data_IF_984436614883
#
_entry.id   IF_984436614883
#
_cell.length_a   1.000
_cell.length_b   1.000
_cell.length_c   1.000
_cell.angle_alpha   90.00
_cell.angle_beta   90.00
_cell.angle_gamma   90.00
#
_symmetry.space_group_name_H-M   'P 1'
#
loop_
_entity.id
_entity.type
_entity.pdbx_description
1 polymer ?
#
# COMPACT_ATOMS: atom_id res chain seq x y z
N UNK A 1 10.10 5.94 31.52
CA UNK A 1 9.12 6.58 30.07
C UNK A 1 10.54 6.46 29.41
N UNK A 2 10.68 5.49 28.16
CA UNK A 2 11.65 4.92 27.35
C UNK A 2 10.97 6.28 26.24
N UNK A 3 12.05 6.89 26.00
CA UNK A 3 12.10 8.05 25.15
C UNK A 3 12.02 7.61 23.43
N UNK A 4 10.89 7.77 22.82
CA UNK A 4 10.61 7.61 21.44
C UNK A 4 11.78 8.40 20.83
N UNK A 5 12.89 7.88 20.26
CA UNK A 5 13.81 8.13 19.09
C UNK A 5 13.44 7.81 18.49
N UNK A 6 13.10 9.58 17.93
CA UNK A 6 12.85 9.79 16.13
C UNK A 6 14.21 8.91 15.44
N UNK A 7 13.74 8.15 14.73
CA UNK A 7 15.10 7.30 14.10
C UNK A 7 14.97 8.12 12.46
N UNK A 8 16.11 9.03 12.80
CA UNK A 8 16.33 9.65 11.27
C UNK A 8 16.57 9.33 10.16
N UNK A 9 15.56 10.03 9.53
CA UNK A 9 15.60 9.09 8.40
C UNK A 9 16.75 9.12 7.45
N UNK A 10 17.28 7.75 6.94
CA UNK A 10 18.22 7.36 6.57
C UNK A 10 18.50 8.00 4.80
N UNK A 11 19.22 9.38 4.49
CA UNK A 11 19.03 9.79 4.04
C UNK A 11 19.85 9.18 2.23
N UNK A 12 20.42 7.98 2.63
CA UNK A 12 20.63 6.97 1.30
C UNK A 12 19.36 5.84 1.04
N UNK A 13 18.54 5.60 1.93
CA UNK A 13 17.19 4.80 1.43
C UNK A 13 16.27 5.90 0.83
N UNK A 14 15.89 7.02 1.36
CA UNK A 14 15.12 7.71 1.39
C UNK A 14 15.21 9.42 0.94
N UNK A 15 14.60 9.60 -0.05
CA UNK A 15 14.97 10.56 -0.04
C UNK A 15 13.70 11.85 -0.85
N UNK A 16 13.09 12.64 0.57
CA UNK A 16 11.84 13.60 -0.12
C UNK A 16 10.83 12.47 0.01
N UNK A 17 10.84 11.49 0.73
CA UNK A 17 9.51 10.13 0.76
C UNK A 17 9.43 9.34 -0.03
N UNK A 18 10.78 9.49 -1.13
CA UNK A 18 10.95 8.29 -2.24
C UNK A 18 11.72 7.19 -2.10
N UNK A 19 11.79 6.36 -1.99
CA UNK A 19 12.38 5.18 -1.61
C UNK A 19 13.70 4.80 -2.92
N UNK A 20 15.16 4.85 -2.63
CA UNK A 20 15.87 4.44 -3.70
C UNK A 20 15.52 3.34 -4.22
N UNK A 21 15.02 2.17 -3.77
CA UNK A 21 14.96 0.70 -4.68
C UNK A 21 13.89 0.47 -5.16
N UNK A 22 12.72 1.53 -5.12
CA UNK A 22 11.04 1.67 -6.29
C UNK A 22 11.67 2.32 -7.57
N UNK A 23 11.02 1.60 -8.24
CA UNK A 23 10.79 2.67 -9.72
C UNK A 23 9.61 3.38 -9.57
N UNK A 24 10.39 4.84 -9.48
CA UNK A 24 9.34 5.65 -9.73
C UNK A 24 8.70 5.81 -11.16
N UNK A 25 7.52 6.20 -10.76
CA UNK A 25 6.28 6.18 -11.91
C UNK A 25 5.25 7.60 -11.29
N UNK A 26 5.71 8.77 -11.15
CA UNK A 26 4.96 9.73 -10.59
C UNK A 26 3.39 9.69 -11.29
N UNK A 27 2.87 9.64 -9.81
CA UNK A 27 1.19 9.85 -10.45
C UNK A 27 0.73 11.05 -9.93
N UNK A 28 -0.38 11.67 -11.04
CA UNK A 28 -0.86 13.17 -10.40
C UNK A 28 -1.91 13.13 -9.65
N UNK A 29 -2.21 11.61 -9.11
CA UNK A 29 -3.46 11.57 -8.18
C UNK A 29 -2.76 11.40 -6.91
N UNK A 30 -2.41 13.01 -5.91
CA UNK A 30 -2.28 12.68 -4.92
C UNK A 30 -2.61 14.22 -4.12
N UNK A 31 -2.62 14.40 -3.15
CA UNK A 31 -2.51 15.54 -2.15
C UNK A 31 -1.69 15.65 -0.74
N UNK A 32 -2.02 16.83 -0.23
CA UNK A 32 -1.63 16.84 0.66
C UNK A 32 -1.89 16.44 2.05
N UNK A 33 -1.20 15.94 2.99
CA UNK A 33 -1.70 14.93 4.03
C UNK A 33 -1.99 16.40 5.18
N UNK A 34 -3.29 16.21 6.29
CA UNK A 34 -3.63 17.53 6.73
C UNK A 34 -2.10 17.53 8.13
N UNK A 35 -1.73 18.60 8.01
CA UNK A 35 -1.26 19.22 9.11
C UNK A 35 0.05 18.42 10.06
N UNK A 36 -1.16 18.03 11.18
CA UNK A 36 -0.43 16.98 11.87
C UNK A 36 -0.54 15.38 11.64
N UNK A 37 -0.91 14.88 10.66
CA UNK A 37 -0.90 13.56 9.93
C UNK A 37 0.43 13.05 10.90
N UNK A 38 -0.23 11.64 11.56
CA UNK A 38 0.96 10.46 11.79
C UNK A 38 0.88 9.65 11.31
N UNK A 39 1.73 9.43 10.14
CA UNK A 39 2.17 8.46 9.39
C UNK A 39 2.05 7.09 9.91
N UNK A 40 1.24 6.81 10.72
CA UNK A 40 1.75 5.29 11.52
C UNK A 40 1.21 3.85 11.33
N UNK A 41 0.15 3.70 9.92
CA UNK A 41 -0.15 2.83 9.34
C UNK A 41 0.15 2.49 7.78
N UNK A 42 0.69 1.20 7.63
CA UNK A 42 0.56 0.75 6.36
C UNK A 42 -0.84 -0.03 6.26
N UNK A 43 -1.50 -0.19 4.47
CA UNK A 43 -2.44 -0.63 4.46
C UNK A 43 -2.16 -1.64 3.06
N UNK A 44 -2.30 -2.73 3.60
CA UNK A 44 -2.39 -3.89 2.13
C UNK A 44 -3.59 -4.08 1.23
N UNK A 45 -3.13 -3.91 0.09
CA UNK A 45 -4.05 -3.86 -0.81
C UNK A 45 -3.72 -5.38 -1.64
N UNK A 46 -4.79 -5.32 -2.58
CA UNK A 46 -4.28 -6.38 -3.92
C UNK A 46 -5.22 -6.02 -5.04
N UNK A 47 -4.79 -5.67 -6.58
CA UNK A 47 -4.90 -5.25 -7.36
C UNK A 47 -4.54 -5.98 -8.42
N UNK A 48 -5.22 -6.26 -9.68
CA UNK A 48 -5.06 -6.64 -11.14
C UNK A 48 -5.96 -6.35 -12.20
N UNK A 49 -4.91 -5.56 -13.19
CA UNK A 49 -6.17 -5.21 -13.87
C UNK A 49 -5.80 -5.62 -15.67
N UNK A 50 -7.32 -6.34 -16.46
CA UNK A 50 -7.99 -6.38 -15.82
C UNK A 50 -8.08 -7.32 -14.66
N UNK A 51 -9.38 -7.97 -13.87
CA UNK A 51 -9.05 -8.55 -12.91
C UNK A 51 -8.49 -10.13 -13.15
N UNK A 52 -7.79 -10.50 -12.14
CA UNK A 52 -6.87 -11.92 -12.29
C UNK A 52 -5.73 -11.56 -14.06
N UNK A 53 -5.89 -10.71 -14.42
CA UNK A 53 -4.47 -10.71 -15.09
C UNK A 53 -3.16 -9.85 -14.69
N UNK A 54 -2.33 -10.20 -15.06
CA UNK A 54 -0.85 -9.39 -14.05
C UNK A 54 -0.06 -9.05 -15.49
N UNK A 55 0.79 -8.58 -15.01
CA UNK A 55 2.09 -8.52 -15.97
C UNK A 55 2.03 -7.53 -17.02
N UNK A 56 0.91 -6.74 -16.95
CA UNK A 56 0.51 -5.71 -18.22
C UNK A 56 0.65 -4.42 -18.51
N UNK A 57 1.29 -4.17 -17.14
CA UNK A 57 1.12 -2.50 -17.25
C UNK A 57 -0.25 -1.78 -16.54
N UNK A 58 -1.21 -2.39 -16.34
CA UNK A 58 -2.42 -1.75 -16.67
C UNK A 58 -2.29 -0.89 -15.04
N UNK A 59 -2.32 -1.66 -14.12
CA UNK A 59 -2.41 -0.92 -12.54
C UNK A 59 -1.41 0.24 -12.87
N UNK A 60 -0.23 0.07 -13.19
CA UNK A 60 0.42 1.49 -13.29
C UNK A 60 0.11 2.52 -14.25
N UNK A 61 -0.72 1.91 -15.34
CA UNK A 61 -1.62 2.86 -16.24
C UNK A 61 -2.73 3.35 -15.57
N UNK A 62 -3.59 2.82 -14.87
CA UNK A 62 -4.47 3.27 -13.85
C UNK A 62 -3.96 4.58 -12.96
N UNK A 63 -3.14 4.75 -12.18
CA UNK A 63 -2.62 5.13 -10.93
C UNK A 63 -1.91 6.25 -11.87
N UNK A 64 -1.83 6.39 -13.07
CA UNK A 64 -1.16 7.62 -13.65
C UNK A 64 -2.26 8.23 -14.77
N UNK A 65 -3.43 7.66 -14.49
CA UNK A 65 -4.49 8.31 -15.46
C UNK A 65 -3.89 8.02 -17.31
N UNK A 66 -3.62 7.17 -17.44
CA UNK A 66 -3.41 6.52 -18.42
C UNK A 66 -3.48 5.07 -19.25
N UNK A 67 -4.48 4.56 -18.41
CA UNK A 67 -5.41 3.48 -18.72
C UNK A 67 -5.75 3.80 -20.34
N UNK A 68 -6.09 2.92 -21.10
CA UNK A 68 -6.96 2.69 -22.49
C UNK A 68 -8.19 2.54 -21.90
N UNK A 69 -8.80 3.16 -22.09
CA UNK A 69 -10.08 2.32 -21.55
C UNK A 69 -11.15 1.84 -22.34
N UNK A 70 -10.61 1.99 -23.78
CA UNK A 70 -11.45 0.55 -24.71
C UNK A 70 -10.29 -0.58 -24.61
N UNK A 71 -9.62 -0.97 -23.97
CA UNK A 71 -8.39 -2.09 -24.26
C UNK A 71 -9.23 -3.21 -23.68
N UNK A 72 -10.45 -2.92 -22.41
CA UNK A 72 -11.18 -4.30 -21.78
C UNK A 72 -12.68 -3.81 -21.25
N UNK A 73 -13.09 -4.51 -22.04
CA UNK A 73 -14.97 -4.01 -20.85
C UNK A 73 -15.08 -3.71 -19.58
N UNK A 74 -14.12 -4.04 -18.85
CA UNK A 74 -13.95 -4.01 -17.67
C UNK A 74 -13.37 -2.47 -17.59
N UNK A 75 -12.66 -2.05 -18.10
CA UNK A 75 -12.08 -0.55 -17.97
C UNK A 75 -13.29 0.71 -17.75
N UNK A 76 -14.31 0.22 -18.81
CA UNK A 76 -15.54 1.14 -19.13
C UNK A 76 -16.33 0.93 -17.40
N UNK A 77 -16.28 0.31 -16.50
CA UNK A 77 -16.56 -0.18 -15.37
C UNK A 77 -15.99 1.14 -13.89
N UNK A 78 -14.78 1.43 -14.51
CA UNK A 78 -13.96 2.39 -13.74
C UNK A 78 -13.31 3.41 -14.06
N UNK A 79 -14.13 3.48 -15.31
CA UNK A 79 -13.73 4.47 -16.35
C UNK A 79 -13.84 6.20 -15.45
N UNK A 80 -12.66 7.00 -15.71
CA UNK A 80 -12.26 8.47 -15.32
C UNK A 80 -12.29 8.24 -13.30
N UNK A 81 -11.88 6.72 -12.97
CA UNK A 81 -11.70 6.80 -11.26
C UNK A 81 -10.29 7.10 -11.25
N UNK A 82 -9.69 8.34 -10.01
CA UNK A 82 -8.44 8.99 -9.91
C UNK A 82 -8.00 8.29 -8.40
N UNK A 83 -7.53 7.39 -8.84
CA UNK A 83 -7.05 6.73 -7.91
C UNK A 83 -5.28 6.27 -7.29
N UNK A 84 -4.36 6.29 -6.74
CA UNK A 84 -3.19 5.47 -6.28
C UNK A 84 -2.68 4.97 -5.19
N UNK A 85 -1.51 4.48 -5.40
CA UNK A 85 -1.28 3.98 -4.28
C UNK A 85 0.06 4.52 -3.67
N UNK A 86 1.02 4.24 -2.61
CA UNK A 86 2.57 4.97 -2.54
C UNK A 86 3.08 4.16 -3.14
N UNK A 87 2.56 2.19 -2.93
CA UNK A 87 3.78 1.06 -3.82
C UNK A 87 2.81 0.20 -4.67
N UNK A 88 3.55 -0.45 -5.34
CA UNK A 88 2.60 -2.11 -6.12
C UNK A 88 4.27 -2.50 -6.39
N UNK A 89 3.77 -3.30 -5.88
CA UNK A 89 4.50 -5.41 -6.38
C UNK A 89 3.80 -5.86 -7.39
N UNK A 90 4.47 -6.42 -8.21
CA UNK A 90 4.31 -7.05 -9.24
C UNK A 90 4.45 -8.44 -8.79
N UNK A 91 3.62 -9.31 -9.55
CA UNK A 91 4.05 -10.72 -9.48
C UNK A 91 5.69 -11.44 -8.87
N UNK A 92 6.50 -10.80 -9.80
CA UNK A 92 7.96 -10.95 -10.15
C UNK A 92 8.73 -10.43 -8.50
N UNK A 93 7.84 -9.51 -7.95
CA UNK A 93 8.64 -8.64 -7.03
C UNK A 93 9.35 -7.60 -7.30
N UNK A 94 9.21 -7.20 -8.20
CA UNK A 94 9.57 -5.86 -8.66
C UNK A 94 8.23 -4.66 -8.28
N UNK A 95 9.51 -3.61 -7.40
CA UNK A 95 8.76 -2.66 -6.80
C UNK A 95 8.40 -1.21 -7.28
N UNK A 96 7.44 -0.81 -7.38
CA UNK A 96 7.01 0.20 -8.35
C UNK A 96 6.58 1.61 -6.95
N UNK A 97 6.87 2.51 -6.99
CA UNK A 97 6.52 3.83 -6.17
C UNK A 97 6.01 5.16 -7.35
N UNK A 98 4.65 5.45 -6.98
CA UNK A 98 3.98 6.34 -7.46
C UNK A 98 4.02 7.88 -7.10
N UNK A 99 3.50 7.67 -5.40
CA UNK A 99 3.71 8.55 -4.68
C UNK A 99 4.53 8.62 -3.27
N UNK A 100 5.06 9.93 -3.35
CA UNK A 100 6.04 10.07 -1.89
C UNK A 100 5.44 9.74 -0.74
N UNK A 101 6.06 9.27 0.24
CA UNK A 101 5.39 8.72 1.28
C UNK A 101 4.86 10.28 2.48
N UNK A 102 5.51 11.41 2.03
CA UNK A 102 5.24 12.45 2.37
C UNK A 102 4.06 13.04 1.72
N UNK A 103 3.75 13.15 0.97
CA UNK A 103 1.91 12.94 0.22
C UNK A 103 1.24 11.76 0.74
N UNK A 104 -0.33 12.62 0.62
CA UNK A 104 -1.50 11.57 0.35
C UNK A 104 -1.73 10.95 -0.68
N UNK A 105 -1.49 9.83 -1.08
CA UNK A 105 -2.66 8.77 -2.11
C UNK A 105 -3.58 8.12 -2.03
N UNK A 106 -4.58 8.25 -2.76
CA UNK A 106 -5.86 7.87 -2.85
C UNK A 106 -6.26 6.67 -2.56
N UNK A 107 -5.50 5.55 -1.79
CA UNK A 107 -5.94 4.21 -1.79
C UNK A 107 -6.95 3.95 -1.02
N UNK A 108 -7.35 4.33 0.19
CA UNK A 108 -7.89 3.67 0.95
C UNK A 108 -9.92 3.90 0.79
N UNK A 109 -10.28 5.23 -0.29
CA UNK A 109 -11.60 5.79 -0.09
C UNK A 109 -12.28 5.94 1.31
N UNK A 110 -13.50 5.40 1.68
CA UNK A 110 -14.08 6.19 2.55
C UNK A 110 -13.86 4.63 3.48
N UNK A 111 -12.82 4.82 4.58
CA UNK A 111 -12.61 3.89 5.81
C UNK A 111 -12.33 4.38 6.91
N UNK A 112 -12.13 3.39 7.95
CA UNK A 112 -11.84 3.74 9.50
C UNK A 112 -11.07 3.21 10.25
N UNK A 113 -10.04 3.37 10.71
CA UNK A 113 -8.90 2.61 11.89
C UNK A 113 -8.70 3.04 12.84
N UNK A 114 -9.02 2.80 14.06
CA UNK A 114 -8.22 2.70 15.49
C UNK A 114 -8.96 4.13 15.36
N UNK A 115 -10.33 4.62 15.35
CA UNK A 115 -10.73 5.49 15.97
C UNK A 115 -10.46 6.62 14.95
N UNK A 116 -9.61 6.53 13.92
CA UNK A 116 -9.67 7.36 13.05
C UNK A 116 -10.27 7.30 11.44
N UNK A 117 -10.98 8.32 10.96
CA UNK A 117 -12.06 8.00 9.47
C UNK A 117 -10.64 8.81 8.66
N UNK A 118 -10.87 8.25 7.19
CA UNK A 118 -9.88 8.79 6.31
C UNK A 118 -8.60 8.13 6.25
N UNK A 119 -8.42 7.13 6.28
CA UNK A 119 -7.28 6.49 6.46
C UNK A 119 -5.68 6.92 5.28
N UNK A 120 -6.19 7.22 4.15
CA UNK A 120 -5.40 8.52 3.58
C UNK A 120 -4.24 8.96 4.02
N UNK A 121 -5.17 9.91 5.09
CA UNK A 121 -4.33 10.51 6.00
C UNK A 121 -3.30 10.26 6.42
N UNK A 122 -3.26 9.24 6.83
CA UNK A 122 -2.82 8.98 8.09
C UNK A 122 -1.56 7.17 7.97
N UNK A 123 -1.92 6.89 6.72
CA UNK A 123 -1.56 5.86 5.73
C UNK A 123 -0.53 5.52 4.64
N UNK A 124 0.02 4.51 4.22
CA UNK A 124 1.04 4.48 3.44
C UNK A 124 0.11 2.83 2.61
N UNK A 125 0.00 2.92 1.71
CA UNK A 125 -1.34 1.99 0.74
C UNK A 125 0.31 1.36 -0.41
N UNK A 126 0.45 0.11 -0.24
CA UNK A 126 1.40 -0.66 -0.65
C UNK A 126 0.18 -1.75 -1.46
N UNK A 127 -0.05 -1.73 -2.41
CA UNK A 127 -0.48 -2.91 -3.61
C UNK A 127 0.08 -4.16 -4.18
N UNK A 128 -0.37 -5.09 -3.88
CA UNK A 128 0.46 -6.23 -4.12
C UNK A 128 -0.38 -6.50 -5.89
N UNK A 129 0.06 -7.23 -6.51
CA UNK A 129 -0.38 -7.40 -8.01
C UNK A 129 -1.38 -8.54 -7.90
N UNK A 130 -2.38 -9.01 -7.86
CA UNK A 130 -3.35 -10.45 -7.29
C UNK A 130 -4.70 -10.03 -7.20
N UNK A 131 -5.55 -10.67 -6.90
CA UNK A 131 -6.88 -10.65 -7.00
C UNK A 131 -7.58 -11.23 -5.29
N UNK A 132 -8.15 -10.08 -4.55
CA UNK A 132 -8.58 -11.01 -3.51
C UNK A 132 -9.35 -12.93 -3.16
N UNK A 133 -8.88 -13.39 -2.71
CA UNK A 133 -8.88 -14.61 -2.15
C UNK A 133 -8.26 -15.68 -2.89
N UNK A 134 -7.08 -14.81 -3.76
CA UNK A 134 -5.63 -15.72 -4.17
C UNK A 134 -4.64 -15.57 -3.63
N UNK A 135 -3.63 -16.52 -3.66
CA UNK A 135 -2.59 -16.01 -3.10
C UNK A 135 -1.14 -15.24 -3.76
N UNK A 136 -0.29 -14.80 -3.05
CA UNK A 136 0.87 -14.03 -3.54
C UNK A 136 2.51 -15.20 -3.67
N UNK A 137 3.12 -14.35 -4.63
CA UNK A 137 4.11 -15.08 -4.77
C UNK A 137 5.26 -14.43 -3.79
N UNK A 138 6.10 -15.93 -3.48
CA UNK A 138 7.66 -15.35 -2.77
C UNK A 138 8.14 -14.07 -3.19
N UNK A 139 8.51 -13.72 -4.54
CA UNK A 139 9.06 -12.61 -4.35
C UNK A 139 8.18 -11.17 -4.00
N UNK A 140 6.82 -11.51 -4.39
CA UNK A 140 6.25 -10.36 -3.92
C UNK A 140 6.37 -10.00 -2.14
N UNK A 141 6.46 -11.33 -1.44
CA UNK A 141 6.48 -11.30 0.31
C UNK A 141 7.63 -10.76 0.59
N UNK A 142 9.09 -11.27 -0.07
CA UNK A 142 10.29 -10.65 0.01
C UNK A 142 10.25 -9.33 -0.04
N UNK A 143 9.80 -9.12 -1.14
CA UNK A 143 9.85 -7.46 -1.29
C UNK A 143 9.19 -6.72 -0.72
N UNK A 144 7.92 -7.48 -0.06
CA UNK A 144 6.78 -6.53 0.71
C UNK A 144 7.72 -6.29 2.59
N UNK A 145 8.08 -7.55 2.63
CA UNK A 145 9.00 -7.52 3.92
C UNK A 145 9.86 -6.76 4.09
N UNK A 146 10.77 -6.56 3.30
CA UNK A 146 12.23 -5.39 3.17
C UNK A 146 11.43 -3.62 2.88
N UNK A 147 10.58 -3.53 2.08
CA UNK A 147 9.66 -2.38 2.39
C UNK A 147 9.37 -2.05 3.39
N UNK A 148 8.62 -3.19 4.34
CA UNK A 148 7.56 -2.65 5.39
C UNK A 148 9.10 -2.05 6.36
N UNK A 149 10.36 -2.97 6.42
CA UNK A 149 10.93 -2.82 7.44
C UNK A 149 11.72 -1.64 7.25
N UNK A 150 11.76 -1.02 6.18
CA UNK A 150 12.67 0.07 5.50
C UNK A 150 11.27 1.48 6.25
N UNK A 151 10.44 1.04 5.83
CA UNK A 151 9.10 1.85 6.89
C UNK A 151 8.99 2.15 7.94
N UNK A 152 9.09 0.71 8.59
CA UNK A 152 8.86 1.00 10.17
C UNK A 152 10.41 1.48 10.71
N UNK A 153 11.50 1.85 9.60
CA UNK A 153 13.02 2.69 10.47
C UNK A 153 12.34 4.17 10.21
N UNK A 154 11.60 4.52 8.98
CA UNK A 154 11.86 5.89 8.42
C UNK A 154 10.44 6.26 8.86
N UNK A 155 9.42 5.77 9.19
CA UNK A 155 8.27 6.38 9.37
C UNK A 155 7.98 5.67 11.11
N UNK A 156 6.71 6.36 12.02
CA UNK A 156 6.44 6.15 13.26
C UNK A 156 5.15 4.82 13.05
N UNK A 157 5.55 4.08 12.07
CA UNK A 157 4.93 2.65 11.52
C UNK A 157 4.55 2.07 13.04
N UNK A 158 3.17 2.05 13.65
CA UNK A 158 2.78 1.50 15.18
C UNK A 158 1.72 0.36 14.19
N UNK A 159 1.03 0.33 13.45
CA UNK A 159 0.02 -0.29 12.45
C UNK A 159 0.51 -1.37 11.17
N UNK A 160 -0.11 -2.57 11.03
CA UNK A 160 -0.14 -3.05 9.47
C UNK A 160 -1.41 -3.35 9.66
N UNK A 161 -1.93 -3.18 8.06
CA UNK A 161 -3.78 -3.58 8.40
C UNK A 161 -3.75 -3.86 6.49
N UNK A 162 -4.80 -4.86 6.47
CA UNK A 162 -4.89 -5.29 5.31
C UNK A 162 -6.34 -4.08 5.21
N UNK A 163 -7.23 -3.79 3.46
CA UNK A 163 -7.87 -2.88 2.77
C UNK A 163 -9.49 -3.39 3.67
N UNK A 164 -9.54 -4.94 3.61
CA UNK A 164 -10.53 -5.43 4.39
C UNK A 164 -10.93 -4.70 5.75
N UNK A 165 -9.70 -4.73 6.59
CA UNK A 165 -9.80 -4.31 7.76
C UNK A 165 -10.61 -2.87 8.28
N UNK A 166 -9.94 -1.71 7.54
CA UNK A 166 -10.54 -0.22 7.56
C UNK A 166 -11.30 -0.22 7.03
N UNK A 167 -11.90 -1.33 6.07
CA UNK A 167 -13.37 -0.75 5.01
C UNK A 167 -14.15 -1.97 4.95
N UNK A 168 -14.42 -2.41 6.33
CA UNK A 168 -15.12 -3.66 6.92
C UNK A 168 -16.77 -3.14 6.12
N UNK A 169 -16.82 -4.35 5.32
CA UNK A 169 -18.18 -4.35 4.64
C UNK A 169 -18.51 -3.93 3.17
N UNK A 170 -17.29 -3.31 2.86
CA UNK A 170 -16.63 -2.70 1.70
C UNK A 170 -15.85 -3.25 0.60
N UNK A 171 -14.52 -3.53 1.30
CA UNK A 171 -13.71 -4.20 0.86
C UNK A 171 -13.24 -5.65 1.12
N UNK A 172 -12.77 -6.65 0.47
CA UNK A 172 -12.14 -7.79 0.42
C UNK A 172 -10.69 -7.67 0.21
N UNK A 173 -10.22 -7.05 -0.18
CA UNK A 173 -8.52 -7.05 -0.06
C UNK A 173 -7.42 -6.58 0.90
N UNK A 174 -6.60 -7.65 1.48
CA UNK A 174 -5.84 -8.51 0.16
C UNK A 174 -6.46 -9.81 0.02
N UNK A 175 -7.13 -9.47 1.27
CA UNK A 175 -8.18 -11.53 1.49
C UNK A 175 -7.03 -12.50 1.61
N UNK A 176 -8.38 -13.34 1.83
CA UNK A 176 -7.50 -15.09 2.89
C UNK A 176 -6.40 -15.41 2.13
N UNK A 177 -5.93 -15.12 1.27
CA UNK A 177 -4.80 -15.65 0.39
C UNK A 177 -3.96 -15.12 0.69
N UNK A 178 -4.02 -13.84 1.59
CA UNK A 178 -2.43 -13.25 2.11
C UNK A 178 -2.07 -14.10 3.47
N UNK A 179 -0.81 -14.24 3.77
CA UNK A 179 -0.56 -14.80 4.41
C UNK A 179 0.12 -13.89 5.79
N UNK A 180 -0.77 -13.60 6.67
CA UNK A 180 -0.24 -12.04 7.92
C UNK A 180 0.59 -12.59 8.78
N UNK A 181 0.76 -14.24 8.94
CA UNK A 181 1.52 -14.85 10.04
C UNK A 181 2.58 -14.88 9.37
N UNK A 182 3.19 -15.35 8.38
CA UNK A 182 4.41 -14.84 7.61
C UNK A 182 4.97 -13.38 7.55
N UNK A 183 4.12 -12.59 7.47
CA UNK A 183 4.55 -11.07 7.50
C UNK A 183 5.20 -10.72 8.96
N UNK A 184 4.06 -11.03 9.76
CA UNK A 184 4.24 -10.92 10.88
C UNK A 184 5.63 -11.34 11.31
N UNK A 185 5.99 -12.82 11.26
CA UNK A 185 7.01 -13.30 11.90
C UNK A 185 8.22 -12.53 11.16
N UNK A 186 8.09 -12.60 9.99
CA UNK A 186 9.36 -12.14 8.72
C UNK A 186 9.89 -10.18 9.49
N UNK A 187 8.78 -10.14 9.88
CA UNK A 187 9.10 -8.76 10.48
C UNK A 187 9.43 -8.18 12.40
N UNK A 188 9.48 -9.46 12.87
CA UNK A 188 9.13 -9.74 14.10
C UNK A 188 8.23 -8.48 14.89
N UNK A 189 7.24 -8.59 14.02
CA UNK A 189 5.75 -7.29 14.66
C UNK A 189 5.36 -7.96 15.83
N UNK A 190 5.21 -7.30 17.32
CA UNK A 190 3.76 -7.34 18.09
C UNK A 190 2.78 -7.97 17.49
N UNK A 191 1.77 -8.66 18.44
CA UNK A 191 0.35 -9.33 17.70
C UNK A 191 0.23 -7.35 18.14
N UNK A 192 0.18 -6.10 18.83
CA UNK A 192 -0.72 -5.23 18.77
C UNK A 192 -0.84 -4.24 17.71
N UNK A 193 0.10 -4.61 16.56
CA UNK A 193 0.78 -3.85 15.34
C UNK A 193 -0.03 -4.74 14.53
N UNK A 194 -0.93 -5.80 14.40
CA UNK A 194 -1.96 -6.19 13.30
C UNK A 194 -3.31 -5.94 13.87
N UNK A 195 -4.08 -5.97 13.20
CA UNK A 195 -5.99 -5.94 13.11
C UNK A 195 -6.05 -7.42 13.97
N UNK A 196 -7.26 -7.46 15.44
CA UNK A 196 -7.63 -8.46 15.60
C UNK A 196 -7.89 -9.26 15.13
N UNK A 197 -7.68 -10.51 15.26
CA UNK A 197 -8.23 -11.54 14.23
C UNK A 197 -9.94 -11.48 15.14
N UNK A 198 -10.53 -11.49 14.22
CA UNK A 198 -12.44 -11.47 15.33
C UNK A 198 -12.73 -13.09 15.23
#
# INVERSE_FOLDING_TARGET
MPEQRSAAVDPALWRHGWYRHARVLASPNFGPRPANALVDLIVIHSISLPPGKYGNGNVQRLFTNQLDWEEDAYFQRIRGLQVSSHFFISRSGELWQFVACTDRAWHAGESSYRGRSNCNDDSIGIELEGLEGSTFEAPQYETLAGLCAALIQAYPIAHVAGHEHIASGRKQDPGPGFDWIWLQNSLALPDRCLPEVG
#
